data_IF_318696204383
#
_entry.id   IF_318696204383
#
_cell.length_a   1.000
_cell.length_b   1.000
_cell.length_c   1.000
_cell.angle_alpha   90.00
_cell.angle_beta   90.00
_cell.angle_gamma   90.00
#
_symmetry.space_group_name_H-M   'P 1'
#
loop_
_entity.id
_entity.type
_entity.pdbx_description
1 polymer ?
#
# COMPACT_ATOMS: atom_id res chain seq x y z
N UNK A 1 3.39 6.48 -0.87
CA UNK A 1 4.39 6.73 -1.96
C UNK A 1 5.62 5.50 -1.19
N UNK A 2 6.33 5.82 -0.01
CA UNK A 2 7.33 5.33 0.27
C UNK A 2 7.51 3.77 0.19
N UNK A 3 6.22 3.24 1.15
CA UNK A 3 6.22 2.18 1.21
C UNK A 3 6.14 1.18 -0.33
N UNK A 4 5.13 1.52 -1.22
CA UNK A 4 5.73 1.14 -2.84
C UNK A 4 7.06 1.21 -2.87
N UNK A 5 7.81 1.94 -3.03
CA UNK A 5 9.21 2.25 -3.38
C UNK A 5 9.69 0.82 -2.82
N UNK A 6 9.45 1.01 -1.29
CA UNK A 6 10.47 0.38 -0.77
C UNK A 6 10.32 -1.51 -0.86
N UNK A 7 8.99 -1.37 -1.28
CA UNK A 7 8.60 -3.21 -1.87
C UNK A 7 9.38 -3.53 -2.73
N UNK A 8 10.18 -2.95 -3.80
CA UNK A 8 10.81 -3.46 -4.78
C UNK A 8 11.81 -4.06 -3.84
N UNK A 9 12.29 -3.37 -2.65
CA UNK A 9 13.55 -3.93 -1.80
C UNK A 9 12.77 -4.98 -1.14
N UNK A 10 12.02 -4.84 -0.39
CA UNK A 10 11.31 -5.76 0.64
C UNK A 10 9.89 -5.80 0.15
N UNK A 11 9.28 -7.04 -0.16
CA UNK A 11 8.16 -6.93 -0.79
C UNK A 11 7.01 -7.12 0.26
N UNK A 12 7.32 -7.71 1.68
CA UNK A 12 6.28 -6.95 3.14
C UNK A 12 6.13 -5.30 3.02
N UNK A 13 6.80 -4.64 2.77
CA UNK A 13 6.18 -3.26 2.45
C UNK A 13 5.14 -3.16 1.60
N UNK A 14 5.10 -3.73 0.37
CA UNK A 14 3.77 -3.51 -0.21
C UNK A 14 2.90 -4.26 0.45
N UNK A 15 2.64 -5.26 1.22
CA UNK A 15 1.94 -5.51 2.09
C UNK A 15 1.44 -4.45 3.09
N UNK A 16 2.24 -4.26 4.04
CA UNK A 16 1.86 -3.10 4.78
C UNK A 16 1.07 -1.40 4.30
N UNK A 17 1.53 -1.52 2.83
CA UNK A 17 0.95 -0.08 2.12
C UNK A 17 -0.58 -1.04 1.63
N UNK A 18 -0.73 -2.37 1.42
CA UNK A 18 -1.81 -3.13 0.93
C UNK A 18 -3.27 -2.48 2.39
N UNK A 19 -2.55 -3.35 3.58
CA UNK A 19 -3.60 -2.59 4.85
C UNK A 19 -3.68 -1.37 5.32
N UNK A 20 -3.13 -0.41 4.77
CA UNK A 20 -4.02 1.46 4.86
C UNK A 20 -5.44 0.75 4.07
N UNK A 21 -5.88 0.18 3.40
CA UNK A 21 -6.97 -0.12 2.65
C UNK A 21 -7.92 -0.67 4.01
N UNK A 22 -7.64 -1.24 4.78
CA UNK A 22 -8.32 -1.64 5.66
C UNK A 22 -8.52 -0.59 7.27
N UNK A 23 -7.59 -0.06 7.39
CA UNK A 23 -7.78 1.28 8.08
C UNK A 23 -8.24 2.82 7.53
N UNK A 24 -9.00 2.83 8.55
CA UNK A 24 -9.64 4.57 8.36
C UNK A 24 -7.95 5.79 8.54
N UNK A 25 -7.84 7.22 8.19
CA UNK A 25 -7.12 8.14 8.38
C UNK A 25 -8.17 8.48 9.76
N UNK A 26 -7.47 8.67 10.57
CA UNK A 26 -8.22 9.59 11.39
C UNK A 26 -6.91 10.83 12.29
N UNK A 27 -7.69 12.12 12.36
CA UNK A 27 -6.23 12.68 12.98
C UNK A 27 -6.80 13.05 14.44
N UNK A 28 -6.10 13.39 15.30
CA UNK A 28 -6.43 13.84 16.82
C UNK A 28 -7.34 15.12 16.67
N UNK A 29 -7.76 15.77 17.92
CA UNK A 29 -8.44 16.64 18.41
C UNK A 29 -7.74 17.66 17.82
N UNK A 30 -6.71 17.67 18.61
CA UNK A 30 -5.55 19.18 18.57
C UNK A 30 -4.63 19.11 17.05
N UNK A 31 -5.15 18.01 16.09
CA UNK A 31 -4.01 18.60 14.68
C UNK A 31 -4.64 19.63 14.19
N UNK A 32 -3.79 20.41 13.84
CA UNK A 32 -4.03 21.58 12.41
C UNK A 32 -4.67 22.65 13.41
N UNK A 33 -5.14 22.81 14.62
CA UNK A 33 -5.81 23.47 15.68
C UNK A 33 -5.85 24.79 14.73
N UNK A 34 -5.02 25.46 14.42
CA UNK A 34 -4.90 26.71 14.02
C UNK A 34 -5.36 27.03 13.26
N UNK A 35 -6.34 26.16 12.23
CA UNK A 35 -7.26 25.88 10.92
C UNK A 35 -8.64 25.85 11.42
N UNK A 36 -9.58 26.14 10.35
CA UNK A 36 -10.75 26.31 10.22
C UNK A 36 -11.38 24.79 10.44
N UNK A 37 -12.22 24.37 11.12
CA UNK A 37 -12.73 22.90 11.12
C UNK A 37 -13.04 22.64 9.19
N UNK A 38 -13.32 23.19 8.58
CA UNK A 38 -13.55 22.67 7.00
C UNK A 38 -12.10 22.55 6.29
N UNK A 39 -11.10 23.50 6.61
CA UNK A 39 -9.82 23.63 5.84
C UNK A 39 -9.33 21.92 6.34
N UNK A 40 -9.19 21.84 7.86
CA UNK A 40 -8.58 20.03 8.41
C UNK A 40 -9.31 19.05 7.81
N UNK A 41 -10.82 19.23 7.46
CA UNK A 41 -11.37 18.41 6.73
C UNK A 41 -10.67 18.09 5.41
N UNK A 42 -10.89 19.08 4.35
CA UNK A 42 -10.18 19.04 3.37
C UNK A 42 -8.64 18.37 3.44
N UNK A 43 -8.33 18.58 4.07
CA UNK A 43 -6.35 18.31 4.48
C UNK A 43 -6.73 16.38 4.41
N UNK A 44 -7.32 16.46 5.44
CA UNK A 44 -7.49 14.78 5.65
C UNK A 44 -8.17 14.22 4.56
N UNK A 45 -8.89 14.93 3.99
CA UNK A 45 -9.67 14.07 2.86
C UNK A 45 -8.68 13.92 1.53
N UNK A 46 -7.93 15.05 1.57
CA UNK A 46 -6.61 14.61 0.28
C UNK A 46 -5.35 14.14 0.63
N UNK A 47 -5.16 13.81 1.90
CA UNK A 47 -4.40 12.73 2.47
C UNK A 47 -4.63 11.27 2.35
N UNK A 48 -6.37 11.10 2.50
CA UNK A 48 -6.78 9.58 2.57
C UNK A 48 -6.75 9.32 0.92
N UNK A 49 -7.32 10.55 -0.06
CA UNK A 49 -6.99 9.87 -1.43
C UNK A 49 -5.37 9.56 -1.68
N UNK A 50 -4.79 10.29 -1.45
CA UNK A 50 -3.16 9.78 -1.71
C UNK A 50 -3.42 8.73 -1.02
N UNK A 51 -3.28 8.54 0.20
CA UNK A 51 -2.98 6.89 1.00
C UNK A 51 -3.63 5.80 -0.01
N UNK A 52 -4.93 5.90 0.03
CA UNK A 52 -5.76 5.03 -1.35
C UNK A 52 -5.23 4.36 -2.13
N UNK A 53 -4.74 5.79 -3.19
CA UNK A 53 -3.85 5.80 -4.30
C UNK A 53 -2.47 5.22 -4.48
N UNK A 54 -2.06 5.07 -3.20
CA UNK A 54 -1.21 4.37 -2.89
C UNK A 54 -0.80 2.98 -2.99
N UNK A 55 -1.79 2.42 -1.89
CA UNK A 55 -1.95 1.53 -0.88
C UNK A 55 -2.66 0.25 -2.40
N UNK A 56 -3.60 1.03 -3.42
CA UNK A 56 -3.86 -0.10 -4.32
C UNK A 56 -2.60 -0.30 -5.29
N UNK A 57 -1.77 0.67 -5.35
CA UNK A 57 -1.05 0.08 -6.32
C UNK A 57 -0.14 -0.87 -5.61
N UNK A 58 0.25 -0.57 -3.97
CA UNK A 58 0.55 -2.04 -3.48
C UNK A 58 0.36 -3.09 -3.63
N UNK A 59 -1.27 -3.53 -3.31
CA UNK A 59 -2.10 -4.11 -3.19
C UNK A 59 -1.46 -4.97 -4.82
N UNK A 60 -1.73 -4.21 -5.64
CA UNK A 60 -1.34 -4.30 -7.39
C UNK A 60 0.10 -5.42 -7.64
N UNK A 61 1.15 -4.26 -6.65
CA UNK A 61 2.56 -4.88 -7.31
C UNK A 61 2.48 -6.05 -6.26
N UNK A 62 1.97 -6.26 -4.97
CA UNK A 62 2.01 -7.83 -4.37
C UNK A 62 1.43 -8.78 -4.94
N UNK A 63 0.22 -8.69 -5.29
CA UNK A 63 -0.69 -9.35 -6.17
C UNK A 63 0.07 -10.05 -7.78
N UNK A 64 0.61 -9.33 -7.90
CA UNK A 64 1.47 -9.71 -9.51
C UNK A 64 2.80 -10.37 -9.06
N UNK A 65 3.47 -9.70 -7.79
CA UNK A 65 5.03 -10.67 -7.14
C UNK A 65 5.10 -12.03 -7.03
N UNK A 66 3.70 -12.10 -6.17
CA UNK A 66 3.27 -13.33 -5.64
C UNK A 66 2.77 -14.68 -6.77
N UNK A 67 2.20 -14.32 -7.59
CA UNK A 67 1.75 -14.51 -8.91
C UNK A 67 3.08 -15.32 -9.98
N UNK A 68 4.26 -13.81 -10.18
CA UNK A 68 5.41 -13.99 -10.87
C UNK A 68 6.31 -15.41 -9.22
N UNK A 69 6.48 -15.25 -8.53
CA UNK A 69 6.95 -15.73 -7.46
C UNK A 69 6.15 -17.67 -7.76
N UNK A 70 5.01 -17.30 -7.64
CA UNK A 70 4.39 -19.24 -7.82
C UNK A 70 4.55 -19.44 -9.49
N UNK A 71 4.71 -18.71 -10.34
CA UNK A 71 5.25 -19.05 -11.48
C UNK A 71 6.23 -19.76 -11.80
N UNK A 72 7.13 -18.79 -11.36
CA UNK A 72 8.96 -19.51 -11.44
C UNK A 72 8.80 -20.74 -10.57
N UNK A 73 8.20 -20.63 -9.16
CA UNK A 73 8.62 -21.92 -8.48
C UNK A 73 7.88 -22.98 -9.54
N UNK A 74 6.63 -22.86 -9.90
CA UNK A 74 6.08 -24.01 -10.90
C UNK A 74 7.10 -24.71 -12.23
N UNK A 75 7.22 -24.01 -12.79
CA UNK A 75 8.79 -23.82 -13.83
C UNK A 75 9.44 -25.01 -13.35
N UNK A 76 10.56 -24.25 -11.78
CA UNK A 76 11.78 -24.99 -11.52
C UNK A 76 11.10 -26.60 -11.05
N UNK A 77 9.95 -26.67 -10.50
CA UNK A 77 9.41 -27.91 -10.47
C UNK A 77 9.07 -29.23 -11.24
N UNK A 78 8.36 -28.37 -12.53
CA UNK A 78 8.16 -29.22 -13.90
C UNK A 78 9.31 -29.58 -14.14
N UNK A 79 10.35 -28.48 -14.42
CA UNK A 79 12.08 -28.84 -14.91
C UNK A 79 12.72 -29.70 -14.32
N UNK A 80 12.46 -29.76 -13.30
CA UNK A 80 13.36 -30.88 -12.16
C UNK A 80 12.97 -32.25 -12.15
N UNK A 81 11.47 -32.04 -12.96
CA UNK A 81 10.76 -33.55 -12.60
C UNK A 81 10.71 -34.07 -13.77
N UNK A 82 11.04 -33.53 -14.75
CA UNK A 82 11.63 -33.90 -16.65
C UNK A 82 12.66 -34.13 -16.30
#
# INVERSE_FOLDING_TARGET
MYLFKFGFLLPLFWLAGALILLSPLRAPSDWEASKPESERAELIESMRRTEVRWARRCLVALVVFVLAVAAAVLCAVVVVRT
#
